data_IF_737016935699
#
_entry.id   IF_737016935699
#
_cell.length_a   1.000
_cell.length_b   1.000
_cell.length_c   1.000
_cell.angle_alpha   90.00
_cell.angle_beta   90.00
_cell.angle_gamma   90.00
#
_symmetry.space_group_name_H-M   'P 1'
#
loop_
_entity.id
_entity.type
_entity.pdbx_description
1 polymer ?
#
# COMPACT_ATOMS: atom_id res chain seq x y z
N UNK A 1 12.46 3.79 -7.64
CA UNK A 1 12.76 4.07 -9.09
C UNK A 1 12.09 5.24 -9.88
N UNK A 2 11.82 5.75 -11.10
CA UNK A 2 10.71 6.14 -11.67
C UNK A 2 9.60 4.98 -11.86
N UNK A 3 8.47 5.75 -12.02
CA UNK A 3 7.15 4.94 -12.80
C UNK A 3 7.30 3.91 -14.23
N UNK A 4 8.28 5.01 -14.84
CA UNK A 4 8.46 3.91 -16.47
C UNK A 4 9.74 3.41 -16.04
N UNK A 5 10.36 3.48 -15.37
CA UNK A 5 11.67 2.76 -15.26
C UNK A 5 10.85 1.09 -14.21
N UNK A 6 9.70 1.47 -13.28
CA UNK A 6 9.26 0.17 -12.59
C UNK A 6 8.18 -0.15 -13.54
N UNK A 7 7.31 -0.01 -14.28
CA UNK A 7 6.86 -0.41 -15.74
C UNK A 7 7.11 -1.20 -16.37
N UNK A 8 8.55 -0.99 -16.92
CA UNK A 8 9.50 -2.55 -17.47
C UNK A 8 9.67 -3.67 -16.72
N UNK A 9 9.81 -3.82 -15.58
CA UNK A 9 10.14 -4.57 -14.33
C UNK A 9 9.06 -5.55 -14.66
N UNK A 10 7.43 -5.31 -15.20
CA UNK A 10 5.94 -5.73 -14.73
C UNK A 10 5.99 -6.75 -15.54
N UNK A 11 5.68 -8.55 -14.86
CA UNK A 11 5.41 -9.49 -15.51
C UNK A 11 3.80 -9.37 -15.98
N UNK A 12 3.89 -8.58 -17.40
CA UNK A 12 2.36 -8.93 -17.35
C UNK A 12 1.69 -9.99 -17.99
N UNK A 13 0.75 -11.12 -17.81
CA UNK A 13 -0.23 -12.01 -17.76
C UNK A 13 -1.50 -11.74 -17.90
N UNK A 14 -1.99 -10.79 -17.97
CA UNK A 14 -3.54 -10.54 -17.62
C UNK A 14 -4.31 -10.51 -16.62
N UNK A 15 -3.56 -11.02 -15.48
CA UNK A 15 -4.48 -11.69 -14.36
C UNK A 15 -5.20 -10.58 -13.38
N UNK A 16 -6.37 -10.63 -13.39
CA UNK A 16 -7.39 -9.65 -12.65
C UNK A 16 -8.30 -10.25 -11.94
N UNK A 17 -7.99 -10.73 -10.75
CA UNK A 17 -9.28 -11.22 -9.58
C UNK A 17 -10.20 -10.53 -9.22
N UNK A 18 -10.17 -9.38 -9.41
CA UNK A 18 -11.18 -8.52 -9.31
C UNK A 18 -11.49 -7.36 -10.45
N UNK A 19 -12.44 -7.47 -11.15
CA UNK A 19 -12.81 -7.16 -11.87
C UNK A 19 -13.69 -5.97 -11.93
N UNK A 20 -14.32 -5.36 -10.85
CA UNK A 20 -14.88 -4.28 -10.10
C UNK A 20 -13.53 -3.51 -9.70
N UNK A 21 -12.44 -3.51 -9.78
CA UNK A 21 -11.31 -2.70 -9.85
C UNK A 21 -10.72 -1.71 -11.42
N UNK A 22 -11.11 -2.65 -12.11
CA UNK A 22 -11.02 -2.42 -13.27
C UNK A 22 -11.45 -0.68 -13.94
N UNK A 23 -12.30 -0.35 -13.33
CA UNK A 23 -12.34 1.41 -13.64
C UNK A 23 -11.50 2.29 -12.63
N UNK A 24 -11.14 1.59 -11.49
CA UNK A 24 -9.93 2.72 -11.04
C UNK A 24 -8.53 2.20 -11.25
N UNK A 25 -8.42 1.28 -11.70
CA UNK A 25 -6.68 0.41 -12.44
C UNK A 25 -6.40 1.47 -13.57
N UNK A 26 -7.58 2.05 -14.45
CA UNK A 26 -7.13 2.90 -15.77
C UNK A 26 -7.34 4.26 -15.25
N UNK A 27 -7.39 4.48 -13.97
CA UNK A 27 -7.60 6.29 -13.57
C UNK A 27 -5.59 6.36 -13.11
N UNK A 28 -5.51 7.55 -13.76
CA UNK A 28 -4.06 8.36 -13.42
C UNK A 28 -4.55 9.74 -12.75
N UNK A 29 -3.89 9.85 -11.51
CA UNK A 29 -3.95 11.52 -10.81
C UNK A 29 -3.77 12.73 -11.61
N UNK A 30 -4.49 13.66 -12.10
CA UNK A 30 -4.36 14.64 -12.71
C UNK A 30 -2.78 15.39 -11.77
N UNK A 31 -2.04 16.04 -12.76
CA UNK A 31 -1.10 17.44 -12.32
C UNK A 31 -1.49 18.25 -11.31
N UNK A 32 -2.71 18.85 -11.35
CA UNK A 32 -2.99 19.69 -10.45
C UNK A 32 -3.79 18.95 -9.16
N UNK A 33 -4.43 17.71 -9.12
CA UNK A 33 -4.18 16.87 -8.02
C UNK A 33 -3.50 16.17 -7.63
N UNK A 34 -2.51 15.82 -8.32
CA UNK A 34 -1.19 15.51 -7.37
C UNK A 34 0.20 16.54 -6.73
N UNK A 35 0.16 17.95 -7.41
CA UNK A 35 0.59 18.72 -7.09
C UNK A 35 -0.42 19.30 -5.40
N UNK A 36 -1.55 19.62 -5.53
CA UNK A 36 -1.92 19.90 -4.72
C UNK A 36 -2.03 18.94 -3.25
N UNK A 37 -2.13 17.48 -3.55
CA UNK A 37 -1.62 16.47 -3.11
C UNK A 37 -0.11 16.43 -2.22
N UNK A 38 0.68 17.04 -2.85
CA UNK A 38 2.16 16.59 -2.59
C UNK A 38 2.46 17.77 -1.69
N UNK A 39 1.26 18.89 -2.17
CA UNK A 39 1.76 20.52 -1.11
C UNK A 39 1.08 20.25 0.26
N UNK A 40 0.44 19.53 0.62
CA UNK A 40 -0.33 18.64 1.84
C UNK A 40 0.05 17.57 2.88
N UNK A 41 1.07 16.51 1.55
CA UNK A 41 1.40 15.41 2.48
C UNK A 41 2.65 15.78 3.53
N UNK A 42 3.06 15.30 4.45
CA UNK A 42 4.08 14.95 5.18
C UNK A 42 4.61 13.59 5.40
N UNK A 43 4.46 13.18 4.11
CA UNK A 43 5.00 11.63 3.56
C UNK A 43 6.47 12.14 3.23
N UNK A 44 7.60 11.46 3.84
CA UNK A 44 8.90 11.48 3.54
C UNK A 44 9.42 11.88 2.00
N UNK A 45 8.48 10.93 1.40
CA UNK A 45 8.70 10.73 -0.52
C UNK A 45 7.57 10.95 -1.01
N UNK A 46 6.63 11.91 -0.56
CA UNK A 46 5.67 12.51 -1.44
C UNK A 46 5.81 12.68 -2.67
N UNK A 47 6.46 13.45 -3.03
CA UNK A 47 7.51 13.89 -4.22
C UNK A 47 7.15 12.89 -5.12
N UNK A 48 7.84 11.75 -4.74
CA UNK A 48 7.96 10.83 -6.04
C UNK A 48 6.42 9.79 -6.26
N UNK A 49 5.40 9.88 -4.99
CA UNK A 49 4.11 9.06 -5.55
C UNK A 49 3.22 9.93 -6.56
N UNK A 50 3.12 9.15 -7.81
CA UNK A 50 2.22 9.81 -8.63
C UNK A 50 1.66 8.57 -9.40
N UNK A 51 1.23 7.84 -9.35
CA UNK A 51 -0.01 6.80 -9.45
C UNK A 51 -0.02 6.35 -11.30
N UNK A 52 1.34 6.72 -11.78
CA UNK A 52 1.62 6.99 -13.01
C UNK A 52 1.42 5.49 -13.63
N UNK A 53 0.75 4.89 -13.78
CA UNK A 53 0.51 3.49 -14.26
C UNK A 53 -0.96 3.14 -14.18
N UNK A 54 -0.84 1.78 -15.42
CA UNK A 54 -2.29 1.34 -15.69
C UNK A 54 -2.03 -0.31 -16.23
N UNK A 55 -2.77 -1.04 -15.77
CA UNK A 55 -2.51 -2.17 -15.53
C UNK A 55 -4.38 -3.54 -14.65
N UNK A 56 -3.87 -4.54 -14.48
CA UNK A 56 -4.76 -5.25 -13.88
C UNK A 56 -3.87 -4.54 -12.36
N UNK A 57 -5.22 -5.24 -11.59
CA UNK A 57 -4.36 -5.15 -9.80
C UNK A 57 -3.70 -5.77 -9.63
N UNK A 58 -3.03 -7.22 -9.93
CA UNK A 58 -1.42 -7.50 -10.05
C UNK A 58 -0.32 -7.12 -10.61
N UNK A 59 -0.93 -6.43 -11.77
CA UNK A 59 0.29 -5.55 -12.79
C UNK A 59 0.94 -4.16 -11.80
N UNK A 60 -0.20 -3.82 -11.09
CA UNK A 60 -0.25 -2.33 -10.22
C UNK A 60 0.05 -2.64 -9.13
N UNK A 61 0.23 -3.89 -8.43
CA UNK A 61 1.09 -4.45 -6.84
C UNK A 61 2.04 -4.68 -7.88
N UNK A 62 2.56 -5.33 -8.29
CA UNK A 62 4.02 -5.48 -9.00
C UNK A 62 4.90 -4.01 -9.17
N UNK A 63 3.94 -3.09 -10.18
CA UNK A 63 4.59 -2.31 -10.59
C UNK A 63 4.89 -1.10 -9.21
N UNK A 64 4.09 -0.90 -8.30
CA UNK A 64 4.27 -0.65 -6.71
C UNK A 64 5.92 -0.86 -6.12
N UNK A 65 5.34 -2.06 -5.89
CA UNK A 65 6.93 -3.18 -5.47
C UNK A 65 8.20 -2.87 -6.10
N UNK A 66 7.99 -2.81 -7.38
CA UNK A 66 9.15 -2.58 -7.85
C UNK A 66 9.59 -0.90 -8.06
N UNK A 67 8.69 -0.52 -7.90
CA UNK A 67 8.71 1.15 -7.90
C UNK A 67 9.83 1.45 -6.79
N UNK A 68 9.25 0.84 -5.54
CA UNK A 68 10.00 0.98 -4.35
C UNK A 68 10.83 0.36 -3.82
N UNK A 69 11.66 -0.82 -4.70
CA UNK A 69 12.19 -1.75 -4.10
C UNK A 69 11.90 -2.68 -2.89
N UNK A 70 10.74 -3.16 -3.14
CA UNK A 70 9.62 -4.22 -2.50
C UNK A 70 9.37 -5.07 -2.99
N UNK A 71 9.60 -5.93 -2.31
CA UNK A 71 8.97 -7.77 -2.77
C UNK A 71 7.56 -7.20 -2.89
N UNK A 72 7.48 -7.86 -4.54
CA UNK A 72 5.90 -8.05 -4.95
C UNK A 72 5.06 -9.19 -4.26
N UNK A 73 5.43 -10.18 -3.61
CA UNK A 73 4.57 -11.21 -2.93
C UNK A 73 4.56 -10.62 -1.63
N UNK A 74 5.52 -9.91 -1.08
CA UNK A 74 5.14 -8.69 0.10
C UNK A 74 3.95 -7.92 0.06
N UNK A 75 3.60 -7.17 -0.99
CA UNK A 75 2.46 -6.14 -1.46
C UNK A 75 1.60 -7.28 -1.40
N UNK A 76 1.29 -8.21 -2.08
CA UNK A 76 -0.08 -9.25 -2.45
C UNK A 76 -0.59 -9.41 -1.22
N UNK A 77 0.56 -9.81 -0.29
CA UNK A 77 0.08 -10.54 0.86
C UNK A 77 -0.69 -8.91 1.78
N UNK A 78 0.01 -8.28 1.96
CA UNK A 78 -0.77 -7.16 2.58
C UNK A 78 -1.90 -6.96 1.89
N UNK A 79 -2.21 -6.77 0.78
CA UNK A 79 -3.31 -6.23 -0.02
C UNK A 79 -4.55 -7.64 0.39
N UNK A 80 -4.36 -8.67 0.71
CA UNK A 80 -4.79 -9.73 0.99
C UNK A 80 -5.84 -9.66 2.37
N UNK A 81 -4.50 -9.17 3.42
CA UNK A 81 -5.36 -9.07 4.42
C UNK A 81 -5.70 -7.29 4.66
N UNK A 82 -5.93 -6.51 4.19
CA UNK A 82 -6.20 -5.12 3.80
C UNK A 82 -7.04 -5.19 3.30
N UNK A 83 -7.94 -5.81 1.94
CA UNK A 83 -8.95 -5.43 1.26
C UNK A 83 -9.28 -6.87 0.50
N UNK A 84 -8.55 -7.90 0.31
CA UNK A 84 -8.84 -9.09 -0.31
C UNK A 84 -8.26 -8.56 -1.33
N UNK A 85 -7.39 -7.52 -1.92
CA UNK A 85 -7.55 -7.09 -3.41
C UNK A 85 -8.48 -6.21 -3.53
N UNK A 86 -9.73 -5.63 -2.96
CA UNK A 86 -10.48 -4.72 -3.27
C UNK A 86 -10.03 -3.30 -3.06
N UNK A 87 -9.99 -2.36 -4.65
CA UNK A 87 -10.07 -1.49 -4.41
C UNK A 87 -11.49 -0.29 -3.71
N UNK A 88 -12.71 -1.18 -3.84
CA UNK A 88 -13.77 -0.39 -3.12
C UNK A 88 -13.90 -1.10 -1.65
N UNK A 89 -12.51 -1.29 -0.98
CA UNK A 89 -12.72 -1.75 0.52
C UNK A 89 -13.09 -0.42 1.03
N UNK A 90 -13.62 -0.15 2.31
CA UNK A 90 -13.66 0.52 3.58
C UNK A 90 -14.03 -0.03 4.81
N UNK A 91 -12.72 0.23 5.28
CA UNK A 91 -12.59 -0.36 6.70
C UNK A 91 -12.29 0.69 7.70
N UNK A 92 -12.33 0.70 9.02
CA UNK A 92 -11.98 1.72 10.16
C UNK A 92 -13.43 2.62 10.63
N UNK A 93 -14.42 1.55 10.31
CA UNK A 93 -15.74 2.89 10.44
C UNK A 93 -15.97 3.73 9.61
N UNK A 94 -15.04 3.51 8.15
CA UNK A 94 -15.36 4.49 7.17
C UNK A 94 -14.49 5.43 6.67
N UNK A 95 -12.69 5.05 8.07
CA UNK A 95 -11.50 6.16 7.70
C UNK A 95 -10.73 5.46 6.54
N UNK A 96 -10.96 4.07 6.76
CA UNK A 96 -9.61 3.69 5.97
C UNK A 96 -10.15 2.93 4.02
N UNK A 97 -8.84 3.39 3.40
CA UNK A 97 -9.94 3.05 1.84
C UNK A 97 -8.34 2.37 1.26
N UNK A 98 -9.74 1.54 0.13
CA UNK A 98 -9.00 1.12 -1.52
C UNK A 98 -8.03 -0.67 -0.75
N UNK A 99 -6.88 -0.71 -1.81
CA UNK A 99 -6.22 -1.47 -2.36
C UNK A 99 -5.64 -1.92 -1.04
N UNK A 100 -5.02 -1.01 -0.25
CA UNK A 100 -4.13 -1.34 1.12
C UNK A 100 -4.98 -0.15 2.08
N UNK A 101 -5.94 -0.09 2.12
CA UNK A 101 -6.41 0.20 3.54
C UNK A 101 -5.57 2.05 3.97
N UNK A 102 -5.77 2.74 2.77
CA UNK A 102 -4.70 4.31 3.19
C UNK A 102 -6.30 5.27 4.38
N UNK A 103 -5.91 5.27 5.48
CA UNK A 103 -6.42 5.70 6.50
C UNK A 103 -6.20 7.90 6.95
N UNK A 104 -7.12 7.90 7.03
CA UNK A 104 -7.70 9.17 7.70
C UNK A 104 -7.70 9.60 9.05
N UNK A 105 -7.08 10.56 9.67
CA UNK A 105 -6.38 11.99 9.71
C UNK A 105 -5.19 11.64 8.40
N UNK A 106 -4.28 10.73 9.01
CA UNK A 106 -3.12 10.38 8.62
C UNK A 106 -2.45 9.83 7.58
N UNK A 107 -2.91 9.72 6.59
CA UNK A 107 -2.57 9.29 5.10
C UNK A 107 -3.15 10.42 4.27
N UNK A 108 -4.33 10.57 4.39
CA UNK A 108 -5.39 11.31 3.26
C UNK A 108 -6.29 12.18 4.24
N UNK A 109 -6.98 12.88 3.83
CA UNK A 109 -7.63 14.05 4.14
C UNK A 109 -9.00 14.14 3.25
N UNK A 110 -10.09 14.75 4.13
CA UNK A 110 -11.65 14.95 3.33
C UNK A 110 -12.10 13.28 3.05
N UNK A 111 -12.46 13.91 2.11
CA UNK A 111 -13.06 12.38 1.51
C UNK A 111 -12.22 11.22 1.07
N UNK A 112 -10.97 11.80 0.98
CA UNK A 112 -9.53 10.79 0.60
C UNK A 112 -9.63 10.17 -0.84
N UNK A 113 -10.34 11.19 -1.98
CA UNK A 113 -10.78 10.66 -2.66
C UNK A 113 -9.54 10.36 -3.52
N UNK A 114 -8.69 10.60 -3.84
CA UNK A 114 -7.07 10.00 -4.73
C UNK A 114 -7.25 8.48 -4.08
N UNK A 115 -6.79 7.94 -2.67
CA UNK A 115 -6.70 7.32 -2.38
C UNK A 115 -8.00 5.69 -2.68
N UNK A 116 -8.61 6.51 -2.78
CA UNK A 116 -10.27 6.02 -3.12
C UNK A 116 -10.20 5.57 -4.38
N UNK A 117 -10.02 6.26 -5.11
CA UNK A 117 -10.37 6.14 -6.94
C UNK A 117 -9.69 6.09 -8.06
N UNK A 118 -8.19 5.74 -7.41
CA UNK A 118 -7.12 5.38 -8.12
C UNK A 118 -6.22 4.46 -7.49
N UNK A 119 -6.55 3.05 -8.33
CA UNK A 119 -5.35 1.95 -7.57
C UNK A 119 -3.83 2.01 -7.09
N UNK A 120 -3.54 2.73 -8.57
CA UNK A 120 -2.58 2.74 -9.03
C UNK A 120 -1.21 3.62 -7.80
N UNK A 121 -2.49 5.00 -7.44
CA UNK A 121 -1.50 6.07 -6.72
C UNK A 121 -1.98 5.09 -5.15
N UNK A 122 -3.06 4.25 -4.77
CA UNK A 122 -3.29 3.66 -3.38
C UNK A 122 -2.05 2.69 -3.27
N UNK A 123 -1.31 1.45 -4.56
CA UNK A 123 -0.68 1.19 -4.35
C UNK A 123 0.63 2.18 -3.98
N UNK A 124 1.05 2.77 -5.07
CA UNK A 124 2.26 3.65 -5.24
C UNK A 124 2.44 4.91 -3.65
N UNK A 125 1.08 5.51 -2.95
CA UNK A 125 1.59 5.74 -1.57
C UNK A 125 1.89 4.30 -0.57
N UNK A 126 1.55 3.38 -0.75
CA UNK A 126 1.78 2.13 0.07
C UNK A 126 3.25 2.02 0.11
N UNK A 127 3.76 1.72 -1.03
CA UNK A 127 5.01 1.20 -1.11
C UNK A 127 5.82 2.68 -0.92
N UNK A 128 5.56 3.87 -1.13
CA UNK A 128 6.14 4.87 -0.52
C UNK A 128 5.92 5.21 0.66
N UNK A 129 5.46 5.24 2.14
CA UNK A 129 5.00 4.79 3.25
C UNK A 129 5.89 3.89 3.68
N UNK A 130 5.82 2.68 3.11
CA UNK A 130 6.60 1.30 4.19
C UNK A 130 7.91 1.69 3.43
N UNK A 131 8.86 2.03 2.22
CA UNK A 131 10.10 2.68 2.12
C UNK A 131 10.56 3.63 2.98
N UNK A 132 9.54 4.56 3.14
CA UNK A 132 10.13 5.55 4.51
C UNK A 132 10.04 5.55 5.47
N UNK A 133 9.46 4.23 5.98
CA UNK A 133 9.52 3.64 7.61
C UNK A 133 10.90 2.53 7.57
N UNK A 134 11.19 1.95 6.46
CA UNK A 134 12.46 1.21 6.32
C UNK A 134 13.45 1.98 6.43
N UNK A 135 13.86 2.75 5.38
CA UNK A 135 14.59 4.04 5.39
C UNK A 135 14.57 4.89 6.71
N UNK A 136 14.54 4.61 7.86
CA UNK A 136 14.78 5.28 9.05
C UNK A 136 13.97 6.78 8.91
N UNK A 137 13.26 7.18 8.16
CA UNK A 137 12.47 8.24 8.31
C UNK A 137 11.02 8.79 8.82
N UNK A 138 11.16 7.76 9.97
CA UNK A 138 9.80 8.20 10.69
C UNK A 138 10.64 8.29 12.08
N UNK A 139 11.52 8.82 12.87
CA UNK A 139 11.97 9.30 13.39
C UNK A 139 11.05 9.24 14.94
N UNK A 140 9.76 10.00 15.04
CA UNK A 140 8.71 10.34 15.61
C UNK A 140 8.17 8.72 16.02
N UNK A 141 8.90 7.68 15.94
CA UNK A 141 8.04 6.29 16.49
C UNK A 141 9.26 6.01 17.59
N UNK A 142 9.99 6.62 17.92
CA UNK A 142 10.80 6.49 19.19
C UNK A 142 10.00 7.58 20.14
N UNK A 143 9.15 8.61 19.81
CA UNK A 143 8.94 9.76 20.48
C UNK A 143 7.19 8.95 21.22
N UNK A 144 6.83 8.04 20.72
CA UNK A 144 5.21 7.40 20.80
C UNK A 144 5.32 5.96 21.68
N UNK A 145 4.37 5.35 22.07
CA UNK A 145 4.18 4.14 22.46
C UNK A 145 4.96 3.33 21.46
N UNK A 146 5.67 2.08 21.91
CA UNK A 146 6.70 1.52 20.67
C UNK A 146 7.07 -0.05 22.03
N UNK A 147 7.10 -1.10 21.16
CA UNK A 147 7.56 -2.42 21.72
C UNK A 147 8.94 -2.65 21.61
N UNK A 148 9.69 -2.01 20.71
CA UNK A 148 11.03 -2.18 20.77
C UNK A 148 11.51 -0.38 19.90
N UNK A 149 12.90 -0.01 20.08
CA UNK A 149 13.49 1.29 19.47
C UNK A 149 13.02 0.94 17.80
N UNK A 150 13.07 2.23 17.23
CA UNK A 150 12.93 1.77 15.90
C UNK A 150 13.84 2.44 15.34
N UNK A 151 14.05 1.73 14.20
CA UNK A 151 15.92 1.88 13.98
C UNK A 151 15.01 1.60 11.78
N UNK A 152 16.59 1.83 11.07
CA UNK A 152 16.41 1.70 9.85
C UNK A 152 16.45 0.37 9.20
N UNK A 153 15.67 -0.54 7.88
CA UNK A 153 16.33 -2.04 7.52
C UNK A 153 15.03 -2.90 8.24
N UNK A 154 14.24 -2.60 9.14
CA UNK A 154 13.15 -3.54 9.64
C UNK A 154 11.91 -3.45 8.08
N UNK A 155 11.81 -4.31 7.79
CA UNK A 155 10.84 -4.54 6.48
C UNK A 155 9.33 -4.50 7.31
N UNK A 156 9.56 -5.95 8.81
CA UNK A 156 8.26 -6.05 8.81
C UNK A 156 7.60 -5.29 10.10
N UNK A 157 8.75 -4.22 10.93
CA UNK A 157 7.99 -3.22 11.42
C UNK A 157 7.54 -2.45 10.66
N UNK A 158 8.12 -2.13 9.32
CA UNK A 158 7.49 -1.44 8.16
C UNK A 158 5.83 -1.63 8.05
N UNK A 159 5.59 -2.87 7.95
CA UNK A 159 4.07 -3.24 7.74
C UNK A 159 3.26 -3.59 9.00
N UNK A 160 4.09 -3.28 10.21
CA UNK A 160 3.42 -3.54 11.63
C UNK A 160 2.48 -1.77 11.55
N UNK A 161 3.68 -0.64 11.55
CA UNK A 161 3.58 0.20 11.53
C UNK A 161 1.91 0.90 10.70
N UNK A 162 2.46 0.62 9.88
CA UNK A 162 1.45 0.57 8.77
C UNK A 162 0.09 0.35 9.21
N UNK A 163 -0.20 -0.67 9.77
CA UNK A 163 -1.67 -1.07 10.24
C UNK A 163 -1.97 -0.51 11.56
N UNK A 164 -1.11 -0.41 12.76
CA UNK A 164 -1.43 -0.09 14.14
C UNK A 164 -0.58 1.39 14.19
N UNK A 165 0.02 2.59 13.20
CA UNK A 165 0.55 3.37 13.32
C UNK A 165 1.54 3.54 14.37
N UNK A 166 1.65 2.21 14.93
CA UNK A 166 3.08 2.28 16.44
C UNK A 166 4.42 0.92 15.83
N UNK A 167 5.18 1.03 16.80
CA UNK A 167 6.22 0.06 16.43
C UNK A 167 6.43 -0.86 17.19
N UNK A 168 6.14 -1.83 16.53
CA UNK A 168 6.60 -3.19 17.47
C UNK A 168 5.28 -3.58 18.74
N UNK A 169 4.39 -2.78 18.65
CA UNK A 169 3.32 -2.90 19.78
C UNK A 169 2.55 -4.29 19.27
N UNK A 170 1.94 -4.65 20.47
CA UNK A 170 0.98 -6.39 19.78
C UNK A 170 0.20 -6.10 18.76
N UNK A 171 -0.32 -5.24 18.94
CA UNK A 171 -1.47 -5.20 17.14
C UNK A 171 -0.54 -5.38 16.25
N UNK A 172 0.66 -4.45 16.17
CA UNK A 172 1.73 -4.71 14.94
C UNK A 172 2.01 -5.92 14.71
N UNK A 173 2.38 -7.10 15.94
CA UNK A 173 2.89 -8.40 15.59
C UNK A 173 1.64 -9.29 15.23
N UNK A 174 0.52 -9.04 15.73
CA UNK A 174 -0.54 -9.82 15.64
C UNK A 174 -0.65 -9.71 13.78
N UNK A 175 -1.10 -8.24 13.78
CA UNK A 175 -0.98 -8.27 12.03
C UNK A 175 0.05 -8.97 11.32
N UNK A 176 1.43 -8.51 11.74
CA UNK A 176 2.88 -8.93 11.20
C UNK A 176 2.50 -10.49 10.98
N UNK A 177 1.77 -11.21 11.44
CA UNK A 177 2.02 -12.64 11.65
C UNK A 177 1.03 -13.15 10.81
N UNK A 178 -0.22 -12.33 10.80
CA UNK A 178 -1.16 -12.39 9.27
C UNK A 178 -0.78 -12.20 8.33
N UNK A 179 -0.05 -11.58 8.28
CA UNK A 179 0.47 -11.10 6.95
C UNK A 179 1.80 -12.10 6.55
N UNK A 180 2.05 -12.72 7.02
CA UNK A 180 3.44 -13.23 6.97
C UNK A 180 2.80 -14.98 7.11
N UNK A 181 1.42 -15.27 7.60
CA UNK A 181 0.71 -16.58 6.96
C UNK A 181 0.48 -16.29 5.70
N UNK A 182 -0.22 -15.14 5.16
CA UNK A 182 -1.19 -14.74 3.80
C UNK A 182 0.40 -14.81 2.90
N UNK A 183 1.60 -14.20 3.38
CA UNK A 183 2.30 -14.56 2.44
C UNK A 183 3.39 -16.11 2.32
N UNK A 184 3.44 -16.63 2.89
CA UNK A 184 3.87 -18.12 3.46
C UNK A 184 2.54 -19.53 2.36
N UNK A 185 1.41 -18.94 2.56
CA UNK A 185 -0.07 -19.87 1.87
C UNK A 185 0.33 -19.07 0.45
N UNK A 186 0.71 -18.00 -0.04
CA UNK A 186 0.67 -17.54 -1.23
C UNK A 186 -0.44 -17.05 -1.45
N UNK A 187 -1.46 -16.48 -0.41
CA UNK A 187 -3.47 -16.85 -0.46
C UNK A 187 -3.96 -16.04 -2.02
N UNK A 188 -3.01 -15.19 -2.99
CA UNK A 188 -3.53 -14.73 -4.00
C UNK A 188 -3.42 -15.95 -4.96
N UNK A 189 -2.56 -16.91 -5.09
CA UNK A 189 -3.12 -17.69 -5.92
C UNK A 189 -3.59 -18.97 -5.50
N UNK A 190 -4.82 -18.93 -4.57
CA UNK A 190 -5.14 -20.33 -4.12
C UNK A 190 -6.48 -20.36 -4.95
N UNK A 191 -7.25 -21.34 -5.17
CA UNK A 191 -8.28 -21.25 -5.97
C UNK A 191 -9.59 -20.32 -5.38
N UNK A 192 -9.39 -20.13 -3.91
CA UNK A 192 -10.63 -19.95 -3.21
C UNK A 192 -10.66 -18.48 -2.97
N UNK A 193 -9.36 -17.73 -3.44
CA UNK A 193 -9.30 -16.49 -3.48
C UNK A 193 -10.04 -15.87 -4.36
N UNK A 194 -10.42 -16.10 -5.41
CA UNK A 194 -11.52 -15.68 -6.44
C UNK A 194 -12.74 -15.51 -5.80
N UNK A 195 -13.04 -16.79 -5.21
CA UNK A 195 -14.50 -17.00 -4.58
C UNK A 195 -14.37 -16.33 -3.10
N UNK A 196 -13.72 -16.18 -2.64
CA UNK A 196 -13.97 -15.45 -1.20
C UNK A 196 -13.90 -14.23 -1.64
N UNK A 197 -14.55 -13.50 -3.01
CA UNK A 197 -14.96 -12.11 -3.37
C UNK A 197 -16.42 -11.51 -3.26
#
# INVERSE_FOLDING_TARGET
MSSAKAAKQVKRNGYEPRPGNVPSNRRIPKIKMLKAWHARSEMPYAKFVNGNFKGTTDEIIQWSAYKWGLDEDLLRSVAVVESWWRMGAVGDAGDSFGLYQVRRPFHCWDECWIARRFTPFNADYYGGIIRAYFDGKMPWLNTVERGKDYAPGDIWGSVGAWFSGRWYTQPSIDYMTVVQQRLAERTWLRPDFVAGG
#
